data_IF_260066347797
#
_entry.id   IF_260066347797
#
_cell.length_a   1.000
_cell.length_b   1.000
_cell.length_c   1.000
_cell.angle_alpha   90.00
_cell.angle_beta   90.00
_cell.angle_gamma   90.00
#
_symmetry.space_group_name_H-M   'P 1'
#
loop_
_entity.id
_entity.type
_entity.pdbx_description
1 polymer ?
#
# COMPACT_ATOMS: atom_id res chain seq x y z
N UNK A 1 46.59 39.21 9.69
CA UNK A 1 46.76 37.87 9.59
C UNK A 1 44.86 37.66 9.21
N UNK A 2 44.09 38.21 8.34
CA UNK A 2 43.03 37.62 7.93
C UNK A 2 42.86 36.68 7.41
N UNK A 3 42.19 35.31 8.35
CA UNK A 3 41.61 34.16 7.44
C UNK A 3 40.14 34.02 7.07
N UNK A 4 40.20 34.29 5.80
CA UNK A 4 39.43 34.73 4.79
C UNK A 4 38.97 32.63 4.57
N UNK A 5 39.34 31.87 4.89
CA UNK A 5 39.09 30.66 5.26
C UNK A 5 38.01 30.22 5.87
N UNK A 6 38.50 31.10 7.72
CA UNK A 6 37.54 30.27 8.81
C UNK A 6 36.06 31.13 8.52
N UNK A 7 36.19 32.31 7.78
CA UNK A 7 34.82 33.09 7.50
C UNK A 7 33.94 31.90 6.76
N UNK A 8 34.23 31.35 5.66
CA UNK A 8 33.88 30.27 4.73
C UNK A 8 33.27 29.51 5.14
N UNK A 9 34.32 28.53 6.09
CA UNK A 9 33.87 27.71 6.87
C UNK A 9 32.71 27.62 7.74
N UNK A 10 32.09 28.80 8.34
CA UNK A 10 31.57 29.53 9.44
C UNK A 10 29.95 29.36 8.69
N UNK A 11 30.17 30.66 7.46
CA UNK A 11 29.06 30.23 6.85
C UNK A 11 28.54 28.85 6.40
N UNK A 12 29.29 27.96 5.79
CA UNK A 12 28.90 26.62 4.92
C UNK A 12 28.25 26.10 6.31
N UNK A 13 28.81 26.24 7.90
CA UNK A 13 28.38 25.58 9.02
C UNK A 13 26.97 26.11 9.32
N UNK A 14 26.68 27.60 8.86
CA UNK A 14 25.72 27.92 9.66
C UNK A 14 24.48 27.45 8.29
N UNK A 15 24.77 27.40 7.05
CA UNK A 15 23.95 26.89 6.16
C UNK A 15 23.55 25.76 6.51
N UNK A 16 24.63 24.52 6.78
CA UNK A 16 24.31 23.21 6.87
C UNK A 16 23.35 22.92 8.12
N UNK A 17 23.18 24.18 9.33
CA UNK A 17 22.77 24.06 10.33
C UNK A 17 20.75 24.36 10.23
N UNK A 18 20.58 25.35 9.08
CA UNK A 18 19.24 25.46 8.74
C UNK A 18 18.44 24.67 7.37
N UNK A 19 19.74 23.94 6.69
CA UNK A 19 18.84 23.06 5.98
C UNK A 19 18.36 21.31 6.41
N UNK A 20 18.27 21.26 7.68
CA UNK A 20 17.84 20.14 7.89
C UNK A 20 16.19 19.87 8.36
N UNK A 21 15.87 19.11 7.52
CA UNK A 21 14.23 18.31 8.29
C UNK A 21 14.15 17.97 9.55
N UNK A 22 12.87 18.64 9.92
CA UNK A 22 12.80 17.96 11.66
C UNK A 22 12.84 16.66 11.83
N UNK A 23 13.54 16.23 12.66
CA UNK A 23 13.94 15.09 13.98
C UNK A 23 13.16 14.95 14.72
N UNK A 24 11.84 15.23 15.11
CA UNK A 24 10.87 14.74 16.08
C UNK A 24 9.67 14.40 15.79
N UNK A 25 8.88 13.32 16.47
CA UNK A 25 7.46 13.57 16.26
C UNK A 25 6.78 14.74 16.18
N UNK A 26 5.20 14.84 15.41
CA UNK A 26 4.79 15.60 15.03
C UNK A 26 3.40 15.78 15.60
N UNK A 27 2.87 14.26 16.22
CA UNK A 27 1.71 14.16 16.63
C UNK A 27 1.70 13.58 18.01
N UNK A 28 2.40 14.48 18.68
CA UNK A 28 3.13 14.53 20.53
C UNK A 28 1.44 14.16 21.48
N UNK A 29 0.39 14.73 20.96
CA UNK A 29 -0.89 14.48 21.72
C UNK A 29 -1.58 13.05 21.82
N UNK A 30 -1.61 12.60 22.42
CA UNK A 30 -2.16 10.87 22.36
C UNK A 30 -3.75 10.84 22.83
N UNK A 31 -4.41 11.76 22.65
CA UNK A 31 -6.07 12.30 22.91
C UNK A 31 -6.69 12.55 21.61
N UNK A 32 -7.67 11.75 21.35
CA UNK A 32 -8.94 11.99 20.42
C UNK A 32 -8.93 13.81 20.34
N UNK A 33 -9.05 14.18 19.29
CA UNK A 33 -9.61 15.43 18.82
C UNK A 33 -10.52 16.02 17.77
N UNK A 34 -11.21 16.62 17.87
CA UNK A 34 -12.34 16.74 16.35
C UNK A 34 -11.76 17.78 15.84
N UNK A 35 -11.73 16.81 14.55
CA UNK A 35 -10.65 17.70 13.15
C UNK A 35 -11.92 18.38 12.12
N UNK A 36 -11.87 19.67 12.38
CA UNK A 36 -13.14 20.85 11.70
C UNK A 36 -12.52 21.79 10.28
N UNK A 37 -11.04 22.27 10.98
CA UNK A 37 -10.40 23.05 9.98
C UNK A 37 -8.82 22.54 9.95
N UNK A 38 -8.10 23.13 9.08
CA UNK A 38 -7.21 22.76 8.50
C UNK A 38 -5.80 22.36 9.21
N UNK A 39 -5.97 23.30 10.40
CA UNK A 39 -4.93 23.26 11.53
C UNK A 39 -5.17 22.59 12.70
N UNK A 40 -6.40 22.04 12.88
CA UNK A 40 -7.38 22.06 14.45
C UNK A 40 -6.38 20.19 14.63
N UNK A 41 -6.36 20.02 15.32
CA UNK A 41 -5.78 18.84 16.05
C UNK A 41 -4.26 18.33 15.17
N UNK A 42 -3.51 19.59 15.09
CA UNK A 42 -2.27 19.79 14.53
C UNK A 42 -1.22 18.45 15.27
N UNK A 43 -1.44 18.41 16.61
CA UNK A 43 -0.22 18.03 17.57
C UNK A 43 -0.91 16.45 18.40
N UNK A 44 -2.23 16.31 17.42
CA UNK A 44 -3.02 14.96 17.95
C UNK A 44 -2.59 13.65 16.76
N UNK A 45 -2.62 12.62 17.63
CA UNK A 45 -2.40 11.33 17.17
C UNK A 45 -3.79 10.81 16.79
N UNK A 46 -4.29 11.30 17.40
CA UNK A 46 -5.87 10.82 16.77
C UNK A 46 -6.99 11.77 16.41
N UNK A 47 -7.72 11.51 15.48
CA UNK A 47 -8.39 12.49 14.54
C UNK A 47 -9.88 12.47 14.51
N UNK A 48 -11.05 12.31 14.95
CA UNK A 48 -12.70 12.41 14.40
C UNK A 48 -12.60 13.46 13.33
N UNK A 49 -13.24 12.67 12.18
CA UNK A 49 -13.44 13.43 11.01
C UNK A 49 -14.86 13.34 10.82
N UNK A 50 -15.62 14.55 10.66
CA UNK A 50 -17.02 14.65 10.37
C UNK A 50 -17.96 13.47 11.24
N UNK A 51 -18.37 13.76 12.25
CA UNK A 51 -18.91 12.80 13.67
C UNK A 51 -20.83 12.85 13.01
N UNK A 52 -20.77 11.42 13.07
CA UNK A 52 -22.28 11.11 13.09
C UNK A 52 -22.81 11.36 11.22
N UNK A 53 -21.36 12.10 10.06
CA UNK A 53 -22.25 12.35 9.10
C UNK A 53 -21.67 11.17 8.01
N UNK A 54 -22.18 10.84 7.00
CA UNK A 54 -22.08 9.93 6.03
C UNK A 54 -20.37 9.21 5.34
N UNK A 55 -19.46 11.11 6.00
CA UNK A 55 -18.27 10.62 5.53
C UNK A 55 -17.52 10.83 6.70
N UNK A 56 -18.29 10.18 8.02
CA UNK A 56 -17.05 10.18 8.97
C UNK A 56 -16.40 8.82 9.15
N UNK A 57 -14.76 9.22 9.70
CA UNK A 57 -13.88 8.53 9.70
C UNK A 57 -12.92 8.58 10.67
N UNK A 58 -12.39 7.80 11.43
CA UNK A 58 -10.93 8.02 12.39
C UNK A 58 -10.05 8.30 11.79
N UNK A 59 -9.39 9.30 11.67
CA UNK A 59 -7.62 9.09 11.26
C UNK A 59 -7.03 9.53 12.92
N UNK A 60 -5.40 8.52 12.40
CA UNK A 60 -4.71 8.19 13.24
C UNK A 60 -3.14 8.26 12.53
N UNK A 61 -2.58 8.42 13.78
CA UNK A 61 -0.71 8.54 12.96
C UNK A 61 0.14 7.45 14.42
N UNK A 62 0.84 7.04 13.26
CA UNK A 62 1.97 6.30 14.46
C UNK A 62 3.38 6.86 13.86
N UNK A 63 4.08 7.26 14.17
CA UNK A 63 5.80 7.94 14.01
C UNK A 63 6.60 7.10 13.96
N UNK A 64 7.67 6.91 13.09
CA UNK A 64 9.03 6.31 13.17
C UNK A 64 9.92 7.10 13.07
N UNK A 65 11.33 6.75 13.83
CA UNK A 65 12.67 7.45 13.53
C UNK A 65 13.67 6.49 11.93
N UNK A 66 14.12 6.99 12.12
CA UNK A 66 15.34 6.84 10.60
C UNK A 66 16.11 5.64 11.26
N UNK A 67 16.22 5.05 12.19
CA UNK A 67 16.38 3.35 12.59
C UNK A 67 15.31 2.59 12.71
N UNK A 68 13.51 2.99 12.21
CA UNK A 68 12.84 2.09 12.52
C UNK A 68 12.14 1.99 13.90
N UNK A 69 12.57 2.70 14.73
CA UNK A 69 11.65 2.58 15.95
C UNK A 69 10.89 3.70 16.03
N UNK A 70 9.83 3.14 17.22
CA UNK A 70 8.53 4.05 17.13
C UNK A 70 9.66 5.45 17.97
N UNK A 71 9.04 6.47 17.73
CA UNK A 71 8.93 7.46 17.80
C UNK A 71 8.64 7.68 19.27
N UNK A 72 7.46 7.21 19.71
CA UNK A 72 6.57 7.25 21.14
C UNK A 72 6.05 5.90 20.95
N UNK A 73 6.06 5.35 22.08
CA UNK A 73 5.83 3.49 21.94
C UNK A 73 4.06 4.09 22.62
N UNK A 74 3.59 4.82 23.53
CA UNK A 74 2.38 5.42 24.06
C UNK A 74 1.79 6.27 23.23
N UNK A 75 2.30 6.32 22.26
CA UNK A 75 1.30 7.05 20.78
C UNK A 75 0.81 6.18 20.03
N UNK A 76 1.60 4.84 19.85
CA UNK A 76 1.11 3.96 19.22
C UNK A 76 0.08 3.29 20.16
N UNK A 77 0.47 3.02 21.62
CA UNK A 77 -0.52 2.59 22.46
C UNK A 77 -1.86 3.27 22.29
N UNK A 78 -1.77 4.37 22.54
CA UNK A 78 -3.35 4.84 22.54
C UNK A 78 -4.03 4.80 21.29
N UNK A 79 -3.51 4.83 20.20
CA UNK A 79 -3.79 4.93 18.49
C UNK A 79 -4.59 2.83 18.93
N UNK A 80 -3.87 2.36 19.52
CA UNK A 80 -4.16 0.96 19.07
C UNK A 80 -5.69 0.90 20.36
N UNK A 81 -5.79 1.12 21.40
CA UNK A 81 -6.27 1.06 22.46
C UNK A 81 -7.95 2.04 22.01
N UNK A 82 -7.56 2.98 21.22
CA UNK A 82 -8.59 3.54 20.46
C UNK A 82 -9.42 2.48 19.39
N UNK A 83 -8.73 2.04 18.56
CA UNK A 83 -9.10 1.51 17.86
C UNK A 83 -9.74 0.15 17.89
N UNK A 84 -9.02 -0.62 18.80
CA UNK A 84 -9.37 -1.97 19.68
C UNK A 84 -11.33 -1.35 20.49
N UNK A 85 -11.22 -0.68 21.15
CA UNK A 85 -12.67 0.09 21.18
C UNK A 85 -13.63 0.15 20.42
N UNK A 86 -13.08 0.89 19.03
CA UNK A 86 -14.13 1.03 18.36
C UNK A 86 -14.56 -0.37 17.60
N UNK A 87 -13.26 -1.38 17.09
CA UNK A 87 -13.65 -2.64 16.61
C UNK A 87 -14.44 -3.65 17.36
N UNK A 88 -14.46 -3.14 18.72
CA UNK A 88 -15.06 -4.52 19.97
C UNK A 88 -16.45 -4.07 19.15
N UNK A 89 -16.95 -3.11 19.33
CA UNK A 89 -18.41 -2.69 19.35
C UNK A 89 -19.02 -3.00 17.71
N UNK A 90 -18.22 -2.51 16.85
CA UNK A 90 -18.60 -2.30 15.37
C UNK A 90 -17.54 -2.96 14.20
N UNK A 91 -18.25 -3.57 13.26
CA UNK A 91 -17.56 -3.46 12.08
C UNK A 91 -16.25 -2.68 11.56
N UNK A 92 -15.15 -2.72 10.87
CA UNK A 92 -14.75 -1.91 10.76
C UNK A 92 -13.87 -1.96 9.18
N UNK A 93 -13.74 -0.93 9.01
CA UNK A 93 -12.79 -0.49 7.37
C UNK A 93 -11.72 0.03 7.77
N UNK A 94 -10.22 -0.58 8.39
CA UNK A 94 -8.87 -0.48 8.70
C UNK A 94 -8.25 -0.09 7.15
N UNK A 95 -7.69 1.25 6.89
CA UNK A 95 -7.07 1.39 5.98
C UNK A 95 -5.76 2.04 6.33
N UNK A 96 -4.84 1.34 5.90
CA UNK A 96 -3.50 2.17 6.44
C UNK A 96 -2.61 2.52 5.24
N UNK A 97 -1.65 3.76 5.34
CA UNK A 97 -1.46 4.08 4.47
C UNK A 97 -0.06 4.48 4.98
N UNK A 98 1.26 4.23 4.37
CA UNK A 98 2.48 4.78 4.49
C UNK A 98 3.40 5.82 3.01
N UNK A 99 3.39 6.73 3.28
CA UNK A 99 4.01 8.04 2.57
C UNK A 99 5.29 7.39 1.85
N UNK A 100 5.76 8.04 1.05
CA UNK A 100 6.87 8.34 0.27
C UNK A 100 7.82 9.30 0.64
N UNK A 101 9.05 9.57 -0.17
CA UNK A 101 10.58 10.45 -0.24
C UNK A 101 9.38 11.93 0.03
N UNK A 102 10.02 13.09 0.23
CA UNK A 102 9.52 13.97 0.70
C UNK A 102 8.15 14.35 1.04
N UNK A 103 8.00 13.41 2.04
CA UNK A 103 6.55 13.14 2.92
C UNK A 103 7.08 13.13 4.69
N UNK A 104 5.88 13.87 5.46
CA UNK A 104 5.96 13.29 6.86
C UNK A 104 4.76 13.03 7.42
N UNK A 105 4.74 13.16 8.72
CA UNK A 105 3.43 13.48 9.50
C UNK A 105 3.08 14.68 9.94
N UNK A 106 3.56 15.90 9.45
CA UNK A 106 3.41 16.99 9.75
C UNK A 106 2.16 17.57 9.16
N UNK A 107 2.03 18.48 10.49
CA UNK A 107 0.15 19.05 10.06
C UNK A 107 0.58 19.56 8.58
N UNK A 108 -1.02 19.33 8.07
CA UNK A 108 -1.44 20.00 6.36
C UNK A 108 0.14 19.54 5.16
N UNK A 109 0.49 18.28 5.63
CA UNK A 109 1.10 17.48 4.34
C UNK A 109 0.19 16.86 3.48
N UNK A 110 1.03 17.07 2.26
CA UNK A 110 -0.06 16.97 1.30
C UNK A 110 -0.58 15.53 0.61
N UNK A 111 -0.06 14.57 1.48
CA UNK A 111 -0.29 13.23 1.53
C UNK A 111 -1.58 12.63 2.49
N UNK A 112 -1.62 13.72 3.96
CA UNK A 112 -2.41 13.70 4.45
C UNK A 112 -3.58 13.93 4.05
N UNK A 113 -3.79 15.06 3.60
CA UNK A 113 -4.63 15.51 2.92
C UNK A 113 -5.54 14.72 1.68
N UNK A 114 -4.26 14.24 1.19
CA UNK A 114 -5.01 13.00 0.31
C UNK A 114 -5.62 11.57 0.45
N UNK A 115 -4.92 11.51 1.56
CA UNK A 115 -5.37 10.48 2.57
C UNK A 115 -6.64 10.97 2.69
N UNK A 116 -7.00 11.64 3.68
CA UNK A 116 -7.97 12.29 4.11
C UNK A 116 -9.47 12.18 2.86
N UNK A 117 -8.83 12.75 1.85
CA UNK A 117 -10.01 12.44 0.97
C UNK A 117 -10.19 11.13 0.35
N UNK A 118 -9.80 10.35 0.46
CA UNK A 118 -9.80 8.73 0.36
C UNK A 118 -10.76 8.10 1.44
N UNK A 119 -10.19 8.35 2.55
CA UNK A 119 -10.84 7.79 3.93
C UNK A 119 -12.27 8.37 3.59
N UNK A 120 -12.86 9.62 3.45
CA UNK A 120 -14.12 10.30 3.35
C UNK A 120 -14.74 9.84 1.94
N UNK A 121 -14.43 9.65 1.44
CA UNK A 121 -14.60 9.21 -0.18
C UNK A 121 -15.31 7.17 0.05
N UNK A 122 -14.54 7.05 0.52
CA UNK A 122 -14.75 5.34 1.01
C UNK A 122 -15.74 5.32 1.99
N UNK A 123 -16.19 6.15 2.97
CA UNK A 123 -16.86 6.33 4.37
C UNK A 123 -18.22 6.73 3.85
N UNK A 124 -18.30 7.61 2.78
CA UNK A 124 -19.72 7.81 1.93
C UNK A 124 -19.86 6.49 1.16
N UNK A 125 -19.16 5.54 0.84
CA UNK A 125 -20.10 4.54 -0.02
C UNK A 125 -20.01 3.41 0.97
N UNK A 126 -19.44 3.32 2.39
CA UNK A 126 -19.69 2.31 3.12
C UNK A 126 -21.06 2.58 3.67
N UNK A 127 -21.35 3.86 3.79
CA UNK A 127 -22.58 4.23 4.64
C UNK A 127 -24.01 4.17 3.72
N UNK A 128 -23.81 4.07 2.21
CA UNK A 128 -24.82 3.93 1.42
C UNK A 128 -24.81 1.77 1.16
N UNK A 129 -23.98 1.83 1.26
CA UNK A 129 -23.86 0.60 0.93
C UNK A 129 -24.48 -0.76 2.00
N UNK A 130 -24.37 0.06 3.16
CA UNK A 130 -24.94 -0.98 4.26
C UNK A 130 -26.20 -0.94 4.23
N UNK A 131 -26.77 -2.07 3.53
CA UNK A 131 -28.69 -2.34 3.90
C UNK A 131 -28.87 -2.89 5.44
N UNK A 132 -29.91 -2.46 5.59
CA UNK A 132 -30.84 -2.49 6.60
C UNK A 132 -30.62 -4.02 8.17
N UNK A 133 -29.75 -5.11 7.30
CA UNK A 133 -29.21 -6.38 7.45
C UNK A 133 -27.73 -6.06 7.93
N UNK A 134 -26.94 -5.24 7.22
CA UNK A 134 -25.31 -5.18 7.59
C UNK A 134 -25.04 -3.95 8.24
N UNK A 135 -24.80 -3.72 9.20
CA UNK A 135 -24.43 -1.95 9.42
C UNK A 135 -23.18 -1.85 9.09
N UNK A 136 -23.06 -0.26 8.20
CA UNK A 136 -22.14 -0.04 7.87
C UNK A 136 -20.88 0.11 8.78
N UNK A 137 -20.01 -0.15 7.78
CA UNK A 137 -18.69 -0.69 8.58
C UNK A 137 -18.30 0.76 9.29
N UNK A 138 -17.38 0.96 10.52
CA UNK A 138 -16.57 2.58 10.30
C UNK A 138 -15.46 2.21 9.86
N UNK A 139 -15.33 3.60 9.55
CA UNK A 139 -13.61 3.83 8.60
C UNK A 139 -12.83 4.31 9.40
N UNK A 140 -11.34 3.65 9.98
CA UNK A 140 -10.70 3.79 10.45
C UNK A 140 -9.36 4.22 9.60
N UNK A 141 -8.91 5.32 9.80
CA UNK A 141 -7.57 5.69 8.51
C UNK A 141 -6.17 5.52 9.69
N UNK A 142 -5.20 4.72 9.49
CA UNK A 142 -3.83 4.92 10.20
C UNK A 142 -2.79 5.33 8.73
N UNK A 143 -2.59 6.60 9.14
CA UNK A 143 -1.18 7.17 8.62
C UNK A 143 0.02 6.55 8.93
N UNK A 144 0.98 5.63 8.78
CA UNK A 144 2.84 5.62 8.59
C UNK A 144 3.43 6.88 8.55
N UNK A 145 3.59 8.04 9.59
CA UNK A 145 5.08 8.34 9.21
C UNK A 145 5.97 8.27 9.70
N UNK A 146 7.42 8.99 8.84
CA UNK A 146 8.37 9.11 8.74
C UNK A 146 9.25 9.96 8.81
N UNK A 147 10.65 10.16 8.81
CA UNK A 147 10.93 11.33 8.06
C UNK A 147 11.71 11.18 6.39
N UNK A 148 10.82 11.64 5.76
CA UNK A 148 10.66 11.72 4.09
C UNK A 148 11.86 12.30 3.77
N UNK A 149 11.81 13.39 4.05
CA UNK A 149 13.18 14.53 3.33
C UNK A 149 14.50 14.24 4.90
N UNK A 150 15.89 14.25 4.56
CA UNK A 150 16.96 14.64 5.55
C UNK A 150 17.38 15.76 5.24
N UNK A 151 16.96 16.54 3.86
CA UNK A 151 17.63 17.44 4.08
C UNK A 151 16.56 18.49 2.82
N UNK A 152 16.17 19.87 3.56
CA UNK A 152 15.07 20.96 2.98
C UNK A 152 15.54 22.05 1.74
N UNK A 153 17.00 22.06 2.01
CA UNK A 153 17.64 22.61 0.84
C UNK A 153 17.41 22.73 -0.33
N UNK A 154 16.70 23.39 -1.57
CA UNK A 154 16.67 22.85 -3.03
C UNK A 154 18.01 22.51 -3.80
N UNK A 155 18.31 21.85 -4.27
CA UNK A 155 19.19 21.18 -5.35
C UNK A 155 20.09 20.24 -4.61
N UNK A 156 20.14 19.88 -3.24
CA UNK A 156 20.91 19.04 -2.67
C UNK A 156 19.83 17.74 -2.35
N UNK A 157 18.22 17.84 -2.63
CA UNK A 157 17.32 16.72 -2.50
C UNK A 157 17.76 15.45 -2.60
N UNK A 158 17.91 15.43 -4.15
CA UNK A 158 18.44 14.03 -5.42
C UNK A 158 19.55 13.38 -4.81
N UNK A 159 20.67 14.09 -3.41
CA UNK A 159 21.63 13.47 -3.54
C UNK A 159 21.09 12.67 -1.70
N UNK A 160 19.76 12.85 -1.51
CA UNK A 160 19.43 12.35 -0.56
C UNK A 160 18.63 10.85 -0.56
N UNK A 161 18.35 10.97 -2.03
CA UNK A 161 17.17 9.60 -2.54
C UNK A 161 17.42 7.71 -2.19
N UNK A 162 19.29 8.16 -2.07
CA UNK A 162 19.75 6.80 -1.70
C UNK A 162 19.83 6.60 0.00
N UNK A 163 19.75 7.25 0.79
CA UNK A 163 20.06 7.56 2.12
C UNK A 163 18.51 7.64 2.72
N UNK A 164 17.65 7.88 2.29
CA UNK A 164 15.97 7.84 2.21
C UNK A 164 15.19 6.39 1.74
N UNK A 165 15.61 5.81 0.95
CA UNK A 165 16.06 4.14 0.13
C UNK A 165 16.08 3.44 1.36
N UNK A 166 17.49 3.81 1.65
CA UNK A 166 17.87 3.08 3.16
C UNK A 166 17.08 2.63 4.41
N UNK A 167 16.92 4.08 4.93
CA UNK A 167 15.90 4.49 5.93
C UNK A 167 14.50 3.86 5.59
N UNK A 168 13.97 4.06 4.25
CA UNK A 168 12.63 3.08 4.56
C UNK A 168 12.31 1.59 4.59
N UNK A 169 13.67 1.11 4.07
CA UNK A 169 13.78 -0.71 4.33
C UNK A 169 14.11 -0.71 5.54
N UNK A 170 14.93 0.10 6.31
CA UNK A 170 15.03 -0.25 7.55
C UNK A 170 14.11 0.00 8.59
N UNK A 171 12.96 0.68 8.35
CA UNK A 171 11.89 1.18 8.85
C UNK A 171 11.06 0.00 8.41
N UNK A 172 10.98 -0.66 7.80
CA UNK A 172 10.18 -1.95 7.33
C UNK A 172 10.62 -2.87 7.84
N UNK A 173 12.17 -3.23 7.97
CA UNK A 173 12.48 -4.43 8.66
C UNK A 173 12.24 -4.47 10.22
N UNK A 174 11.90 -2.94 10.46
CA UNK A 174 11.86 -3.02 12.34
C UNK A 174 10.36 -3.06 12.66
N UNK A 175 10.37 -1.93 13.27
CA UNK A 175 9.24 -1.37 13.80
C UNK A 175 7.74 -1.45 13.24
N UNK A 176 7.90 -1.18 11.63
CA UNK A 176 6.35 -1.01 11.00
C UNK A 176 5.62 -2.86 11.10
N UNK A 177 6.14 -4.08 10.83
CA UNK A 177 5.67 -4.92 11.38
C UNK A 177 4.89 -5.10 12.31
N UNK A 178 5.54 -4.60 13.62
CA UNK A 178 4.94 -4.68 14.74
C UNK A 178 3.29 -3.87 14.90
N UNK A 179 3.53 -2.80 14.42
CA UNK A 179 1.85 -2.05 14.29
C UNK A 179 1.23 -2.95 13.08
N UNK A 180 1.36 -2.97 11.96
CA UNK A 180 0.46 -3.83 10.88
C UNK A 180 -0.28 -5.13 11.22
N UNK A 181 0.91 -6.13 12.30
CA UNK A 181 0.17 -7.22 12.63
C UNK A 181 -1.20 -7.16 14.04
N UNK A 182 -0.42 -5.90 14.28
CA UNK A 182 -1.09 -5.39 15.94
C UNK A 182 -2.84 -4.92 15.29
N UNK A 183 -3.03 -4.22 13.74
CA UNK A 183 -4.19 -3.82 13.26
C UNK A 183 -5.03 -4.96 12.81
N UNK A 184 -3.92 -6.02 12.04
CA UNK A 184 -4.69 -7.21 11.87
C UNK A 184 -5.52 -7.49 12.81
N UNK A 185 -5.05 -8.02 14.01
CA UNK A 185 -5.73 -8.32 15.30
C UNK A 185 -6.81 -7.82 15.73
N UNK A 186 -6.43 -6.52 15.14
CA UNK A 186 -7.43 -5.37 16.17
C UNK A 186 -8.92 -5.53 14.97
N UNK A 187 -8.64 -5.38 13.34
CA UNK A 187 -9.72 -6.31 12.45
C UNK A 187 -10.52 -7.94 12.74
N UNK A 188 -9.64 -8.40 13.89
CA UNK A 188 -10.43 -9.51 14.27
C UNK A 188 -11.01 -9.88 15.31
N UNK A 189 -10.96 -8.69 16.20
CA UNK A 189 -11.06 -8.95 17.91
C UNK A 189 -12.43 -9.41 17.93
N UNK A 190 -13.68 -8.40 17.08
CA UNK A 190 -15.06 -8.50 17.66
C UNK A 190 -15.51 -10.67 17.20
N UNK A 191 -14.72 -10.91 16.29
CA UNK A 191 -14.87 -12.31 15.95
C UNK A 191 -14.40 -13.43 17.18
N UNK A 192 -13.35 -13.12 17.74
CA UNK A 192 -12.61 -13.59 18.88
C UNK A 192 -13.71 -13.45 20.03
N UNK A 193 -14.39 -13.05 20.36
CA UNK A 193 -15.08 -12.75 21.48
C UNK A 193 -15.95 -13.08 22.27
N UNK A 194 -17.24 -13.47 20.75
CA UNK A 194 -18.20 -14.14 21.21
C UNK A 194 -17.94 -15.41 20.71
N UNK A 195 -18.17 -16.33 21.57
CA UNK A 195 -18.09 -18.32 21.59
C UNK A 195 -19.49 -18.25 21.11
N UNK A 196 -20.43 -18.07 21.24
CA UNK A 196 -22.13 -18.33 21.16
C UNK A 196 -22.66 -18.62 20.09
N UNK A 197 -22.24 -17.51 18.84
CA UNK A 197 -22.62 -17.27 17.78
C UNK A 197 -21.55 -16.53 16.97
N UNK A 198 -21.10 -17.52 15.84
CA UNK A 198 -19.79 -16.84 15.45
C UNK A 198 -20.64 -15.44 14.56
N UNK A 199 -19.67 -14.56 14.47
CA UNK A 199 -20.85 -13.20 14.01
C UNK A 199 -20.14 -13.20 12.84
N UNK A 200 -20.23 -13.16 11.62
CA UNK A 200 -19.77 -12.88 10.09
C UNK A 200 -18.23 -11.75 9.83
N UNK A 201 -17.70 -12.73 9.82
CA UNK A 201 -16.06 -11.56 9.66
C UNK A 201 -16.41 -10.51 8.58
N UNK A 202 -16.98 -9.31 8.97
CA UNK A 202 -16.91 -7.86 8.60
C UNK A 202 -16.29 -6.55 8.45
N UNK A 203 -14.94 -6.87 9.39
CA UNK A 203 -13.89 -6.23 9.36
C UNK A 203 -12.84 -5.90 8.40
N UNK A 204 -12.52 -5.83 8.29
CA UNK A 204 -11.47 -5.83 7.03
C UNK A 204 -10.15 -4.68 7.26
N UNK A 205 -8.70 -4.98 6.58
CA UNK A 205 -7.96 -4.23 6.53
C UNK A 205 -7.35 -4.31 5.12
N UNK A 206 -6.88 -2.57 4.26
CA UNK A 206 -6.15 -2.51 3.50
C UNK A 206 -4.86 -1.59 3.89
N UNK A 207 -3.55 -2.11 3.26
CA UNK A 207 -2.22 -1.55 3.24
C UNK A 207 -2.18 -0.92 2.16
N UNK A 208 -2.26 0.50 1.90
CA UNK A 208 -1.35 1.06 0.82
C UNK A 208 -0.14 1.95 1.22
N UNK A 209 0.95 1.70 0.33
CA UNK A 209 2.02 2.17 -0.01
C UNK A 209 2.70 2.77 -1.23
N UNK A 210 3.10 4.40 -1.05
CA UNK A 210 3.62 5.22 -2.07
C UNK A 210 4.79 5.21 -1.77
N UNK A 211 5.77 5.05 -3.16
CA UNK A 211 6.97 5.18 -3.43
C UNK A 211 7.93 4.31 -2.46
N UNK A 212 8.44 5.00 -1.55
CA UNK A 212 9.69 4.44 -0.45
C UNK A 212 8.47 3.93 0.25
N UNK A 213 6.96 4.70 1.00
CA UNK A 213 6.48 3.89 1.96
C UNK A 213 5.71 2.39 1.53
N UNK A 214 6.07 2.36 -0.01
CA UNK A 214 5.63 1.07 -0.65
C UNK A 214 6.66 0.02 -0.35
N UNK A 215 7.64 0.49 -0.56
CA UNK A 215 9.12 -0.18 -0.58
C UNK A 215 9.06 -0.68 0.98
N UNK A 216 8.66 0.18 2.22
CA UNK A 216 8.84 0.03 3.40
C UNK A 216 7.69 -1.38 4.05
N UNK A 217 6.48 -0.76 3.31
CA UNK A 217 5.45 -1.94 3.25
C UNK A 217 5.81 -3.54 2.86
N UNK A 218 6.25 -3.44 2.02
CA UNK A 218 6.67 -4.51 0.88
C UNK A 218 7.80 -5.30 1.89
N UNK A 219 8.66 -4.50 2.28
CA UNK A 219 10.05 -5.16 2.88
C UNK A 219 8.99 -5.43 4.58
N UNK A 220 7.83 -4.98 5.19
CA UNK A 220 7.44 -5.36 6.55
C UNK A 220 6.90 -6.78 6.25
N UNK A 221 6.32 -6.95 4.89
CA UNK A 221 5.21 -7.96 4.51
C UNK A 221 5.89 -9.02 3.90
N UNK A 222 6.30 -9.09 3.24
CA UNK A 222 6.75 -9.75 2.15
C UNK A 222 6.98 -11.67 2.50
N UNK A 223 7.57 -11.75 4.07
CA UNK A 223 7.84 -12.82 4.48
C UNK A 223 5.99 -13.08 4.82
N UNK A 224 5.51 -12.68 5.34
CA UNK A 224 3.94 -12.62 5.91
C UNK A 224 3.11 -13.19 4.82
N UNK A 225 3.50 -12.59 3.30
CA UNK A 225 2.65 -12.94 2.60
C UNK A 225 2.97 -14.19 1.73
N UNK A 226 4.16 -14.52 1.58
CA UNK A 226 5.01 -15.80 1.18
C UNK A 226 4.12 -16.83 2.24
N UNK A 227 4.60 -16.98 3.86
CA UNK A 227 4.07 -17.92 4.50
C UNK A 227 2.27 -18.06 4.49
N UNK A 228 1.91 -17.10 3.76
CA UNK A 228 0.10 -17.25 3.98
C UNK A 228 -0.04 -17.92 2.62
N UNK A 229 0.53 -17.74 1.61
CA UNK A 229 0.10 -18.24 0.28
C UNK A 229 0.29 -19.30 0.14
N UNK A 230 1.73 -19.73 0.88
CA UNK A 230 1.93 -21.75 1.00
C UNK A 230 0.79 -21.76 2.11
N UNK A 231 0.29 -21.46 3.20
CA UNK A 231 -0.27 -21.71 4.17
C UNK A 231 -0.30 -23.21 4.21
N UNK A 232 0.83 -23.92 4.66
CA UNK A 232 1.33 -25.16 5.34
C UNK A 232 0.45 -25.83 6.43
N UNK A 233 -1.24 -25.33 6.40
CA UNK A 233 -1.92 -26.52 7.75
C UNK A 233 -2.55 -27.28 7.55
N UNK A 234 -3.08 -28.41 8.05
CA UNK A 234 -3.23 -29.61 7.75
C UNK A 234 -4.66 -29.84 7.09
N UNK A 235 -5.06 -28.65 7.28
CA UNK A 235 -6.77 -28.64 6.08
C UNK A 235 -6.83 -27.83 5.14
N UNK A 236 -5.69 -27.00 4.48
CA UNK A 236 -5.45 -26.16 3.91
C UNK A 236 -4.47 -27.12 2.88
N UNK A 237 -5.38 -26.80 1.37
CA UNK A 237 -4.38 -27.76 0.26
C UNK A 237 -4.47 -26.45 -1.14
N UNK A 238 -3.68 -26.94 -1.86
CA UNK A 238 -3.54 -26.22 -3.52
C UNK A 238 -5.36 -25.60 -3.50
N UNK A 239 -6.23 -26.45 -3.05
CA UNK A 239 -7.69 -26.14 -3.76
C UNK A 239 -8.32 -25.31 -3.06
N UNK A 240 -7.76 -24.71 -1.91
CA UNK A 240 -8.52 -23.56 -1.27
C UNK A 240 -7.98 -22.22 -2.00
N UNK A 241 -8.49 -20.72 -1.38
CA UNK A 241 -8.13 -19.61 -1.91
C UNK A 241 -6.51 -19.77 -1.14
N UNK A 242 -5.54 -18.90 -1.69
CA UNK A 242 -4.43 -18.30 -1.33
C UNK A 242 -4.35 -16.89 -0.45
N UNK A 243 -3.72 -17.01 0.67
CA UNK A 243 -3.65 -16.16 1.74
C UNK A 243 -2.92 -14.60 1.16
N UNK A 244 -3.32 -13.40 2.14
CA UNK A 244 -2.26 -12.33 2.32
C UNK A 244 -2.12 -11.78 3.75
N UNK A 245 -1.82 -10.72 3.41
CA UNK A 245 -1.95 -9.95 4.57
C UNK A 245 -2.98 -9.00 4.55
N UNK A 246 -3.91 -8.55 5.76
CA UNK A 246 -5.34 -8.08 5.74
C UNK A 246 -6.04 -8.55 4.50
N UNK A 247 -6.67 -7.77 3.82
CA UNK A 247 -7.63 -8.04 2.85
C UNK A 247 -6.90 -7.77 1.67
N UNK A 248 -6.24 -6.57 1.72
CA UNK A 248 -5.70 -6.17 0.03
C UNK A 248 -4.34 -5.08 0.56
N UNK A 249 -3.04 -5.50 0.14
CA UNK A 249 -1.88 -4.53 0.23
C UNK A 249 -1.76 -4.00 -1.32
N UNK A 250 -2.11 -2.75 -1.45
CA UNK A 250 -1.80 -2.08 -2.62
C UNK A 250 -0.34 -0.60 -2.59
N UNK A 251 0.72 -1.42 -3.66
CA UNK A 251 1.64 -0.26 -3.67
C UNK A 251 1.48 0.25 -5.01
N UNK A 252 1.80 1.73 -4.58
CA UNK A 252 1.89 2.72 -5.98
C UNK A 252 2.87 2.98 -6.14
N UNK A 253 3.37 3.01 -7.33
CA UNK A 253 5.16 3.54 -7.75
C UNK A 253 5.97 2.82 -6.90
N UNK A 254 5.81 1.52 -6.07
CA UNK A 254 6.93 1.43 -5.14
C UNK A 254 8.17 1.00 -5.47
N UNK A 255 8.98 1.98 -4.98
CA UNK A 255 10.50 2.11 -5.28
C UNK A 255 10.90 0.96 -4.42
N UNK A 256 11.15 -0.41 -4.45
CA UNK A 256 11.76 -1.50 -4.51
C UNK A 256 12.55 -2.66 -5.47
N UNK A 257 13.53 -3.36 -5.69
CA UNK A 257 14.20 -3.98 -6.54
C UNK A 257 13.04 -4.97 -6.98
N UNK A 258 12.67 -5.08 -8.09
CA UNK A 258 11.99 -6.17 -8.99
C UNK A 258 12.51 -7.59 -8.35
N UNK A 259 13.88 -8.15 -8.36
CA UNK A 259 14.38 -9.40 -7.75
C UNK A 259 13.93 -9.34 -5.87
N UNK A 260 13.58 -8.74 -5.21
CA UNK A 260 12.58 -8.84 -4.19
C UNK A 260 11.41 -9.37 -4.39
N UNK A 261 10.78 -9.54 -5.25
CA UNK A 261 9.68 -9.75 -5.38
C UNK A 261 9.54 -11.21 -6.16
N UNK A 262 10.56 -11.74 -6.73
CA UNK A 262 11.23 -12.69 -7.23
C UNK A 262 10.15 -14.19 -6.55
N UNK A 263 10.76 -14.44 -5.19
CA UNK A 263 9.92 -15.52 -4.69
C UNK A 263 8.58 -15.28 -4.60
N UNK A 264 7.63 -14.35 -4.52
CA UNK A 264 5.99 -14.01 -4.29
C UNK A 264 5.96 -14.65 -5.92
N UNK A 265 6.31 -13.82 -7.14
CA UNK A 265 6.23 -14.06 -8.12
C UNK A 265 6.48 -15.81 -8.59
N UNK A 266 7.39 -16.60 -8.16
CA UNK A 266 7.75 -17.77 -8.18
C UNK A 266 6.50 -18.49 -7.78
N UNK A 267 6.26 -18.44 -6.38
CA UNK A 267 4.93 -19.28 -5.29
C UNK A 267 3.67 -19.69 -6.23
N UNK A 268 3.37 -18.28 -6.91
CA UNK A 268 2.22 -17.95 -7.19
C UNK A 268 2.18 -18.83 -8.78
N UNK A 269 3.24 -18.76 -9.51
CA UNK A 269 3.52 -19.54 -10.81
C UNK A 269 3.42 -21.02 -10.11
N UNK A 270 4.14 -21.67 -9.18
CA UNK A 270 4.60 -22.83 -9.02
C UNK A 270 3.01 -23.84 -9.40
N UNK A 271 3.64 -24.94 -10.08
CA UNK A 271 2.28 -26.27 -10.75
C UNK A 271 1.58 -25.09 -11.79
N UNK A 272 1.33 -24.23 -12.03
CA UNK A 272 0.49 -23.28 -12.81
C UNK A 272 -1.06 -23.47 -11.70
N UNK A 273 -0.95 -22.91 -10.73
CA UNK A 273 -2.01 -22.71 -9.93
C UNK A 273 -3.59 -22.46 -10.85
N UNK A 274 -4.63 -23.10 -10.17
CA UNK A 274 -5.61 -22.80 -10.50
C UNK A 274 -6.44 -22.10 -9.49
N UNK A 275 -6.92 -21.01 -9.54
CA UNK A 275 -7.64 -20.14 -8.35
C UNK A 275 -9.06 -20.54 -8.77
N UNK A 276 -9.42 -20.45 -7.52
CA UNK A 276 -11.04 -20.23 -7.38
C UNK A 276 -11.69 -19.16 -7.48
N UNK A 277 -12.88 -19.21 -8.04
CA UNK A 277 -13.56 -17.88 -8.43
C UNK A 277 -13.64 -16.96 -7.12
N UNK A 278 -13.40 -17.45 -5.68
CA UNK A 278 -13.60 -16.84 -4.83
C UNK A 278 -12.20 -16.06 -4.56
N UNK A 279 -11.34 -16.71 -5.21
CA UNK A 279 -9.67 -16.05 -5.28
C UNK A 279 -9.72 -14.49 -5.60
N UNK A 280 -9.54 -13.58 -4.66
CA UNK A 280 -9.10 -12.13 -4.32
C UNK A 280 -7.84 -11.35 -4.40
N UNK A 281 -7.64 -10.37 -5.07
CA UNK A 281 -6.28 -9.90 -4.93
C UNK A 281 -5.77 -9.99 -3.58
N UNK A 282 -4.37 -9.86 -3.36
CA UNK A 282 -3.97 -9.75 -1.88
C UNK A 282 -2.61 -8.75 -1.82
N UNK A 283 -1.74 -8.74 -3.39
CA UNK A 283 -0.99 -7.76 -3.50
C UNK A 283 -1.32 -7.05 -4.55
N UNK A 284 -1.65 -5.93 -4.69
CA UNK A 284 -1.87 -5.24 -6.05
C UNK A 284 -0.55 -4.26 -6.32
N UNK A 285 -0.10 -4.44 -7.15
CA UNK A 285 1.63 -3.32 -7.38
C UNK A 285 1.22 -2.23 -8.39
N UNK A 286 0.79 -0.87 -8.51
CA UNK A 286 0.68 -0.11 -9.36
C UNK A 286 2.17 1.11 -9.50
N UNK A 287 2.31 0.66 -11.38
CA UNK A 287 3.46 1.61 -11.66
C UNK A 287 3.62 1.83 -12.45
N UNK A 288 3.41 3.48 -12.58
CA UNK A 288 3.59 4.34 -14.10
C UNK A 288 4.38 3.69 -15.07
N UNK A 289 4.22 4.15 -16.31
CA UNK A 289 4.65 4.01 -17.74
C UNK A 289 5.64 4.92 -17.40
N UNK A 290 5.59 6.81 -17.07
CA UNK A 290 6.25 8.06 -16.86
C UNK A 290 6.73 8.35 -15.40
N UNK A 291 6.52 6.83 -14.46
CA UNK A 291 7.62 7.45 -13.54
C UNK A 291 8.99 7.41 -13.65
N UNK A 292 9.50 8.30 -13.77
CA UNK A 292 10.78 8.53 -14.15
C UNK A 292 11.80 8.61 -12.73
N UNK A 293 11.57 8.61 -11.80
CA UNK A 293 11.96 8.51 -10.84
C UNK A 293 12.60 6.97 -10.63
N UNK A 294 11.20 6.37 -10.54
CA UNK A 294 11.87 4.92 -10.25
C UNK A 294 12.16 3.94 -11.44
N UNK A 295 12.03 4.76 -12.81
CA UNK A 295 12.73 4.34 -14.25
C UNK A 295 14.13 4.70 -14.25
N UNK A 296 14.49 5.87 -13.51
CA UNK A 296 16.22 6.47 -14.26
C UNK A 296 16.62 6.69 -13.16
N UNK A 297 16.25 7.23 -11.84
CA UNK A 297 16.94 7.62 -10.76
C UNK A 297 17.60 6.46 -9.94
N UNK A 298 16.13 5.36 -9.36
CA UNK A 298 16.60 4.09 -8.62
C UNK A 298 17.87 3.08 -9.67
N UNK A 299 17.73 3.00 -11.05
CA UNK A 299 18.89 2.07 -11.63
C UNK A 299 20.17 2.52 -11.37
N UNK A 300 20.31 4.18 -11.61
CA UNK A 300 21.50 4.55 -11.62
C UNK A 300 22.11 4.45 -10.18
N UNK A 301 21.56 4.21 -8.91
CA UNK A 301 22.25 4.41 -7.67
C UNK A 301 22.67 2.64 -7.69
N UNK A 302 21.76 1.99 -7.88
CA UNK A 302 22.09 0.27 -7.92
C UNK A 302 23.44 -0.07 -8.47
N UNK A 303 22.98 0.84 -9.61
CA UNK A 303 24.93 0.11 -10.79
C UNK A 303 26.29 0.65 -9.53
N UNK A 304 26.17 1.95 -8.87
CA UNK A 304 27.20 1.64 -7.83
C UNK A 304 27.46 0.94 -6.52
N UNK A 305 25.93 0.77 -6.07
CA UNK A 305 26.18 -0.18 -4.91
C UNK A 305 26.03 -1.59 -5.28
N UNK A 306 25.71 -2.30 -6.60
CA UNK A 306 26.24 -3.54 -7.33
C UNK A 306 27.29 -3.59 -7.77
N UNK A 307 28.65 -3.42 -7.52
CA UNK A 307 29.39 -3.35 -8.90
C UNK A 307 30.44 -4.58 -8.54
N UNK A 308 30.25 -4.95 -6.90
CA UNK A 308 30.71 -6.29 -6.66
C UNK A 308 30.04 -7.39 -6.34
N UNK A 309 28.49 -7.38 -6.46
CA UNK A 309 27.62 -7.85 -6.51
C UNK A 309 27.75 -9.61 -7.59
N UNK A 310 27.87 -10.55 -7.81
CA UNK A 310 27.37 -11.59 -8.47
C UNK A 310 25.88 -12.02 -9.07
N UNK A 311 25.76 -11.41 -10.64
CA UNK A 311 24.61 -11.75 -10.44
C UNK A 311 24.61 -13.04 -11.87
N UNK A 312 23.77 -13.95 -11.71
CA UNK A 312 23.52 -15.01 -12.91
C UNK A 312 22.23 -14.48 -13.64
N UNK A 313 22.10 -15.07 -14.58
CA UNK A 313 20.69 -15.77 -15.58
C UNK A 313 20.27 -16.67 -14.76
N UNK A 314 18.60 -16.56 -13.68
CA UNK A 314 18.04 -17.31 -13.83
C UNK A 314 16.55 -18.02 -14.94
N UNK A 315 16.84 -19.28 -14.42
CA UNK A 315 15.70 -19.90 -15.40
C UNK A 315 14.37 -20.24 -14.35
N UNK A 316 13.22 -19.40 -14.26
CA UNK A 316 12.13 -19.38 -13.61
C UNK A 316 11.41 -19.76 -14.69
N UNK A 317 10.08 -19.95 -14.06
CA UNK A 317 8.70 -20.37 -15.54
C UNK A 317 7.52 -19.62 -15.17
N UNK A 318 6.73 -18.87 -16.04
CA UNK A 318 5.78 -18.50 -16.51
C UNK A 318 4.33 -19.29 -16.59
N UNK A 319 2.91 -19.38 -16.52
CA UNK A 319 2.11 -20.07 -16.72
C UNK A 319 1.23 -19.26 -17.43
N UNK A 320 1.71 -19.58 -18.48
CA UNK A 320 0.41 -19.13 -19.98
C UNK A 320 -0.64 -19.81 -20.28
N UNK A 321 -1.36 -19.42 -20.81
CA UNK A 321 -2.36 -20.24 -21.90
C UNK A 321 -2.47 -21.77 -22.83
N UNK A 322 -0.93 -21.42 -22.91
CA UNK A 322 -0.12 -22.70 -23.34
C UNK A 322 0.46 -24.05 -22.67
N UNK A 323 0.61 -23.18 -21.51
CA UNK A 323 1.19 -24.56 -20.58
C UNK A 323 2.13 -23.41 -19.74
N UNK A 324 3.06 -24.68 -19.36
CA UNK A 324 4.44 -23.51 -18.63
C UNK A 324 5.27 -22.93 -20.00
N UNK A 325 5.40 -21.79 -19.57
CA UNK A 325 6.81 -21.41 -20.50
C UNK A 325 8.09 -21.01 -19.64
N UNK A 326 9.18 -21.16 -20.05
CA UNK A 326 10.73 -20.78 -19.73
C UNK A 326 10.21 -19.24 -19.38
N UNK A 327 11.29 -18.42 -18.62
CA UNK A 327 11.14 -17.41 -18.39
C UNK A 327 12.27 -17.07 -17.87
N UNK A 328 13.21 -16.06 -18.91
CA UNK A 328 14.98 -16.11 -18.33
C UNK A 328 14.81 -14.46 -17.70
N UNK A 329 15.26 -14.64 -16.17
CA UNK A 329 15.56 -13.61 -15.48
C UNK A 329 16.82 -13.62 -15.35
N UNK A 330 17.80 -12.37 -15.67
CA UNK A 330 18.88 -11.86 -14.97
C UNK A 330 18.20 -10.70 -14.18
N UNK A 331 19.63 -11.87 -12.93
CA UNK A 331 19.34 -10.81 -11.63
C UNK A 331 20.02 -9.55 -11.70
N UNK A 332 20.86 -9.29 -12.28
CA UNK A 332 21.22 -7.67 -12.38
C UNK A 332 20.05 -6.96 -13.14
N UNK A 333 19.32 -7.41 -13.92
CA UNK A 333 18.30 -6.65 -14.33
C UNK A 333 17.50 -6.57 -13.59
N UNK A 334 16.85 -7.78 -12.56
CA UNK A 334 15.93 -7.13 -11.62
C UNK A 334 16.38 -6.84 -10.16
N UNK A 335 17.83 -6.99 -9.95
CA UNK A 335 17.78 -5.74 -9.31
C UNK A 335 18.27 -4.85 -8.86
N UNK A 336 18.79 -4.47 -10.73
CA UNK A 336 19.14 -2.25 -10.73
C UNK A 336 17.44 -1.60 -10.96
N UNK A 337 16.24 -2.73 -11.30
CA UNK A 337 15.02 -2.27 -11.84
C UNK A 337 14.13 -2.08 -11.07
N UNK A 338 12.99 -1.36 -10.85
CA UNK A 338 11.88 -0.91 -9.81
C UNK A 338 10.92 -2.49 -10.42
N UNK A 339 10.00 -3.23 -9.43
CA UNK A 339 9.33 -4.05 -9.57
C UNK A 339 8.45 -3.89 -10.76
N UNK A 340 8.26 -2.25 -11.27
CA UNK A 340 6.96 -2.26 -12.19
C UNK A 340 7.41 -2.09 -13.35
N UNK A 341 8.98 -1.73 -13.34
CA UNK A 341 9.57 -1.40 -14.74
C UNK A 341 10.29 -2.91 -15.06
N UNK A 342 9.99 -3.79 -14.32
CA UNK A 342 10.69 -5.14 -14.56
C UNK A 342 9.83 -5.94 -15.58
N UNK A 343 9.65 -5.65 -16.89
CA UNK A 343 8.59 -6.72 -17.34
C UNK A 343 8.30 -7.81 -17.64
N UNK A 344 9.30 -8.78 -17.29
CA UNK A 344 9.24 -9.89 -16.94
C UNK A 344 8.55 -10.44 -15.59
N UNK A 345 8.35 -9.24 -14.68
CA UNK A 345 7.51 -9.64 -13.57
C UNK A 345 5.79 -8.74 -13.93
N UNK A 346 5.83 -8.45 -14.88
CA UNK A 346 4.72 -7.75 -15.26
C UNK A 346 3.51 -8.88 -15.88
N UNK A 347 2.28 -8.63 -14.75
CA UNK A 347 1.19 -10.03 -14.77
C UNK A 347 -0.08 -8.76 -15.90
N UNK A 348 -0.36 -7.48 -15.37
CA UNK A 348 -1.51 -6.64 -16.01
C UNK A 348 -1.01 -5.07 -16.44
N UNK A 349 -1.23 -4.75 -17.54
CA UNK A 349 -1.61 -3.39 -17.44
C UNK A 349 -3.30 -2.74 -17.31
N UNK A 350 -2.92 -1.45 -16.80
CA UNK A 350 -4.14 -0.30 -16.51
C UNK A 350 -4.39 0.83 -17.36
N UNK A 351 -4.96 0.93 -18.39
CA UNK A 351 -5.27 1.44 -19.26
C UNK A 351 -6.47 2.46 -19.06
N UNK A 352 -6.50 3.79 -19.58
CA UNK A 352 -8.08 4.50 -20.23
C UNK A 352 -9.26 3.56 -20.26
N UNK A 353 -9.97 3.54 -19.50
CA UNK A 353 -11.42 2.92 -20.26
C UNK A 353 -11.95 3.44 -21.78
N UNK A 354 -11.96 2.67 -22.39
CA UNK A 354 -12.16 2.86 -24.16
C UNK A 354 -13.73 3.86 -24.10
N UNK A 355 -14.73 2.83 -23.13
CA UNK A 355 -15.99 3.70 -23.14
C UNK A 355 -16.10 4.16 -21.70
N UNK A 356 -16.31 5.25 -21.08
CA UNK A 356 -16.55 5.68 -19.69
C UNK A 356 -18.24 5.15 -19.85
N UNK A 357 -17.89 4.32 -18.68
CA UNK A 357 -19.51 3.78 -17.76
C UNK A 357 -19.48 4.25 -16.72
N UNK A 358 -20.93 5.41 -16.70
CA UNK A 358 -21.21 6.16 -15.59
C UNK A 358 -21.88 5.16 -14.87
N UNK A 359 -21.64 4.51 -13.28
CA UNK A 359 -21.98 4.04 -12.53
C UNK A 359 -23.78 4.65 -12.36
N UNK A 360 -24.95 3.65 -12.26
CA UNK A 360 -25.99 4.13 -11.76
C UNK A 360 -26.28 3.96 -10.47
N UNK A 361 -27.58 5.28 -9.64
CA UNK A 361 -26.90 4.74 -8.68
C UNK A 361 -27.76 3.76 -7.50
N UNK A 362 -27.77 2.77 -8.71
CA UNK A 362 -28.40 1.42 -7.60
C UNK A 362 -26.93 0.61 -8.12
N UNK A 363 -26.39 0.79 -8.39
CA UNK A 363 -24.47 -0.02 -8.78
C UNK A 363 -24.32 -1.02 -7.85
N UNK A 364 -24.76 -2.11 -7.93
CA UNK A 364 -24.02 -3.20 -7.16
C UNK A 364 -22.57 -4.07 -7.41
N UNK A 365 -22.38 -3.66 -5.87
CA UNK A 365 -20.43 -3.72 -5.59
C UNK A 365 -20.19 -5.20 -5.60
N UNK A 366 -21.36 -5.87 -5.74
CA UNK A 366 -21.49 -7.38 -6.21
C UNK A 366 -21.13 -7.64 -7.42
N UNK A 367 -21.63 -7.02 -8.40
CA UNK A 367 -21.59 -7.12 -9.68
C UNK A 367 -19.61 -7.11 -9.82
N UNK A 368 -19.38 -6.41 -9.16
CA UNK A 368 -17.84 -6.03 -8.98
C UNK A 368 -17.14 -7.10 -8.85
N UNK A 369 -17.36 -7.45 -7.94
CA UNK A 369 -16.63 -8.98 -7.19
C UNK A 369 -17.07 -10.34 -8.52
N UNK A 370 -18.38 -10.24 -9.11
CA UNK A 370 -18.88 -11.04 -9.87
C UNK A 370 -17.94 -10.94 -11.31
N UNK A 371 -17.72 -10.05 -11.78
CA UNK A 371 -16.63 -9.65 -12.85
C UNK A 371 -15.53 -9.66 -12.44
N UNK A 372 -14.80 -9.37 -11.57
CA UNK A 372 -13.83 -10.25 -10.82
C UNK A 372 -13.38 -11.51 -11.13
N UNK A 373 -14.21 -12.72 -10.02
CA UNK A 373 -14.65 -14.26 -10.31
C UNK A 373 -14.54 -14.35 -11.76
N UNK A 374 -14.87 -13.81 -12.58
CA UNK A 374 -15.00 -14.44 -14.35
C UNK A 374 -13.60 -13.71 -14.87
N UNK A 375 -12.59 -13.54 -14.66
CA UNK A 375 -11.52 -13.00 -15.51
C UNK A 375 -10.34 -14.17 -16.07
N UNK A 376 -10.32 -13.66 -17.38
CA UNK A 376 -9.87 -14.95 -18.25
C UNK A 376 -8.58 -14.14 -18.49
N UNK A 377 -7.78 -15.28 -18.97
CA UNK A 377 -6.17 -15.04 -19.60
C UNK A 377 -6.22 -14.37 -20.71
N UNK A 378 -5.58 -12.90 -21.04
CA UNK A 378 -5.49 -12.10 -21.79
C UNK A 378 -7.02 -11.07 -22.50
N UNK A 379 -7.73 -11.59 -20.76
CA UNK A 379 -9.06 -10.65 -20.69
C UNK A 379 -8.87 -9.13 -20.75
N UNK A 380 -9.72 -8.65 -20.28
CA UNK A 380 -10.11 -7.02 -19.99
C UNK A 380 -11.27 -7.38 -19.19
N UNK A 381 -10.92 -6.29 -17.83
CA UNK A 381 -11.79 -6.31 -16.93
C UNK A 381 -12.25 -5.03 -16.81
N UNK A 382 -12.99 -4.43 -16.99
CA UNK A 382 -14.12 -2.91 -17.19
C UNK A 382 -14.27 -2.13 -16.05
N UNK A 383 -13.61 -1.62 -15.67
CA UNK A 383 -13.98 -0.10 -14.58
C UNK A 383 -14.72 0.99 -14.92
N UNK A 384 -15.28 1.84 -14.58
CA UNK A 384 -15.84 3.19 -14.49
C UNK A 384 -15.24 4.44 -15.58
N UNK A 385 -13.75 4.33 -14.84
CA UNK A 385 -12.64 5.32 -16.03
C UNK A 385 -11.55 4.30 -16.75
N UNK A 386 -11.52 3.38 -16.14
CA UNK A 386 -10.00 2.14 -16.18
C UNK A 386 -10.40 1.10 -16.82
N UNK A 387 -9.56 0.20 -17.58
CA UNK A 387 -9.49 -1.26 -18.37
C UNK A 387 -8.61 -1.93 -17.92
N UNK A 388 -8.67 -2.78 -16.71
CA UNK A 388 -7.60 -3.66 -16.58
C UNK A 388 -7.56 -5.04 -17.05
N UNK A 389 -6.02 -5.09 -17.96
CA UNK A 389 -6.18 -5.94 -19.15
C UNK A 389 -4.89 -6.81 -18.51
N UNK A 390 -5.51 -8.48 -18.86
CA UNK A 390 -4.23 -9.46 -18.12
C UNK A 390 -3.79 -9.98 -19.25
N UNK A 391 -1.80 -9.63 -19.14
CA UNK A 391 -1.07 -9.79 -20.06
C UNK A 391 -0.72 -11.35 -20.34
N UNK A 392 -1.46 -12.42 -19.76
CA UNK A 392 -1.49 -13.95 -20.71
C UNK A 392 -0.28 -14.38 -19.77
N UNK A 393 0.95 -13.57 -18.93
CA UNK A 393 2.05 -14.42 -18.41
C UNK A 393 1.54 -14.83 -17.15
N UNK A 394 0.51 -14.61 -16.48
CA UNK A 394 -0.24 -15.87 -15.20
C UNK A 394 -1.34 -16.66 -15.61
N UNK A 395 -1.72 -17.11 -14.31
CA UNK A 395 -3.38 -17.76 -14.50
C UNK A 395 -4.17 -16.58 -13.94
N UNK A 396 -5.20 -16.73 -14.88
CA UNK A 396 -6.33 -15.62 -14.15
C UNK A 396 -6.45 -15.76 -12.44
N UNK A 397 -7.04 -14.99 -11.74
CA UNK A 397 -7.14 -14.80 -10.34
C UNK A 397 -6.15 -14.90 -9.56
N UNK A 398 -4.84 -14.59 -9.90
CA UNK A 398 -3.39 -14.57 -9.54
C UNK A 398 -3.62 -14.02 -8.48
N UNK A 399 -3.35 -14.09 -6.98
CA UNK A 399 -3.67 -12.97 -6.33
C UNK A 399 -2.25 -11.81 -5.92
N UNK A 400 -1.40 -11.97 -7.02
CA UNK A 400 -0.54 -11.48 -6.59
C UNK A 400 -0.25 -10.36 -8.35
N UNK A 401 -0.75 -9.50 -8.08
CA UNK A 401 -0.73 -8.18 -9.43
C UNK A 401 0.41 -7.45 -9.64
N UNK A 402 1.12 -7.59 -10.82
CA UNK A 402 2.03 -6.06 -11.21
C UNK A 402 1.41 -5.61 -12.02
N UNK A 403 0.93 -4.40 -11.93
CA UNK A 403 0.39 -3.85 -13.04
C UNK A 403 0.81 -2.55 -13.30
N UNK A 404 1.50 -2.21 -14.90
CA UNK A 404 1.56 -1.50 -15.47
C UNK A 404 0.86 -0.46 -16.07
N UNK A 405 0.45 0.80 -15.41
CA UNK A 405 -0.24 1.94 -15.37
C UNK A 405 0.16 3.03 -16.59
N UNK A 406 -0.92 3.32 -17.60
CA UNK A 406 -0.70 4.37 -18.57
C UNK A 406 -0.30 5.43 -17.67
N UNK A 407 0.01 6.38 -18.50
CA UNK A 407 0.97 7.73 -18.06
C UNK A 407 -0.60 8.74 -18.68
N UNK A 408 -1.34 8.77 -18.86
CA UNK A 408 -3.02 9.55 -18.89
C UNK A 408 -3.53 8.95 -17.44
N UNK A 409 -3.31 8.08 -17.19
CA UNK A 409 -4.02 7.52 -15.45
C UNK A 409 -3.06 8.02 -14.39
N UNK A 410 -1.61 8.00 -14.39
CA UNK A 410 -0.60 8.23 -13.29
C UNK A 410 0.70 9.06 -14.14
N UNK A 411 0.34 10.21 -14.57
CA UNK A 411 1.17 11.28 -15.20
C UNK A 411 2.68 10.97 -14.48
N UNK A 412 2.91 11.13 -13.38
CA UNK A 412 4.29 11.04 -13.23
C UNK A 412 3.99 10.27 -11.98
N UNK A 413 5.52 9.82 -10.37
CA UNK A 413 5.90 9.57 -9.71
C UNK A 413 4.74 9.70 -8.57
N UNK A 414 4.35 11.14 -8.79
CA UNK A 414 3.51 11.75 -7.13
C UNK A 414 2.31 11.75 -7.86
N UNK A 415 1.71 11.98 -8.99
CA UNK A 415 0.35 11.66 -9.35
C UNK A 415 -0.59 10.87 -9.51
N UNK A 416 -0.47 9.99 -8.06
CA UNK A 416 -1.22 8.75 -7.60
C UNK A 416 -2.75 9.26 -7.12
N UNK A 417 -3.20 10.53 -7.19
CA UNK A 417 -4.37 11.12 -6.83
C UNK A 417 -5.21 11.28 -7.32
N UNK A 418 -5.12 11.21 -8.95
CA UNK A 418 -6.20 11.56 -10.43
C UNK A 418 -7.51 10.30 -9.61
N UNK A 419 -8.84 11.02 -10.44
CA UNK A 419 -9.91 11.16 -9.69
C UNK A 419 -9.89 9.64 -10.31
N UNK A 420 -9.72 9.05 -11.73
CA UNK A 420 -10.21 7.91 -12.27
C UNK A 420 -9.00 6.83 -11.35
N UNK A 421 -7.68 6.69 -11.24
CA UNK A 421 -6.87 6.20 -10.42
C UNK A 421 -7.72 5.82 -8.99
N UNK A 422 -7.82 7.10 -8.52
CA UNK A 422 -8.69 6.91 -6.85
C UNK A 422 -10.01 6.23 -7.10
N UNK A 423 -11.05 6.47 -7.99
CA UNK A 423 -11.96 5.47 -8.56
C UNK A 423 -11.83 3.59 -8.84
N UNK A 424 -10.87 3.16 -9.58
CA UNK A 424 -9.75 2.22 -9.54
C UNK A 424 -9.45 1.52 -8.18
N UNK A 425 -8.62 2.34 -7.44
CA UNK A 425 -7.92 1.98 -5.86
C UNK A 425 -9.38 1.80 -5.20
N UNK A 426 -10.42 2.28 -5.00
CA UNK A 426 -11.84 2.35 -4.27
C UNK A 426 -12.79 1.07 -4.96
N UNK A 427 -12.46 1.00 -6.04
CA UNK A 427 -12.69 -0.37 -6.64
C UNK A 427 -12.27 -1.69 -6.51
N UNK A 428 -11.24 -2.05 -6.10
CA UNK A 428 -10.00 -2.76 -5.19
C UNK A 428 -10.72 -3.20 -4.47
N UNK A 429 -10.29 -2.16 -3.30
CA UNK A 429 -10.74 -2.31 -1.92
C UNK A 429 -11.96 -2.90 -1.82
N UNK A 430 -13.07 -2.16 -2.43
CA UNK A 430 -14.43 -3.06 -2.09
C UNK A 430 -14.38 -3.95 -2.85
N UNK A 431 -13.96 -4.35 -3.70
CA UNK A 431 -14.13 -6.55 -4.51
C UNK A 431 -13.22 -6.86 -3.55
N UNK A 432 -11.84 -6.24 -3.05
CA UNK A 432 -11.04 -7.05 -1.46
C UNK A 432 -11.99 -7.37 -0.13
N UNK A 433 -13.12 -6.25 -0.24
CA UNK A 433 -13.77 -6.29 1.28
C UNK A 433 -14.91 -6.98 1.73
N UNK A 434 -15.60 -6.68 0.18
CA UNK A 434 -17.17 -6.99 0.19
C UNK A 434 -16.94 -8.05 1.26
N UNK A 435 -18.20 -8.60 2.16
CA UNK A 435 -18.81 -9.42 3.05
C UNK A 435 -18.62 -10.77 1.99
N UNK A 436 -18.42 -11.93 2.30
CA UNK A 436 -18.50 -13.63 1.89
C UNK A 436 -19.96 -13.84 2.25
N UNK A 437 -20.86 -13.57 1.52
CA UNK A 437 -22.33 -14.19 2.21
C UNK A 437 -21.97 -15.53 2.56
N UNK A 438 -22.52 -16.45 3.72
CA UNK A 438 -22.33 -17.70 4.00
C UNK A 438 -22.98 -18.17 3.19
N UNK A 439 -22.48 -19.01 2.18
CA UNK A 439 -23.40 -20.17 1.34
C UNK A 439 -24.81 -20.40 2.07
N UNK A 440 -25.95 -20.35 1.63
CA UNK A 440 -26.92 -21.01 2.56
C UNK A 440 -26.98 -22.51 1.95
#
# INVERSE_FOLDING_TARGET
>A
MDYPRLRWLTVILLFILSGCAQNSAYRTENSSCLYINKDDCATHAIQQNAPGQDSEFELAFVEFNDQGQLRDRKQMQAVLDHYYKIASDNDVLLIVFAHGWHHSASPGDANILEFRRLLSRVSKIESVAGDAKSKARKVLGLYIGWRGDSITLPGLKEVTFWDRKSTAQEIGLQGVTEVLLKLEEIVNVKAGMEEDVPKPLNSRLVVIGHSFGGALIYTALQQVLADRFVDSRKTKTYSGDAGGFGDLVLLVNPAFEALRFATLYDISQHGCRRYLESQLPKLVILTSESDYATKLAFPLGRIFSTLFESHTTLTRRQCTKQGVKELLVDEGEADRNTVGHFEPYLTHRLLPAKTKMTRSADFSYRQARNSWARQQQMGTLNFEDTDLIHLGKTRPLNPYLNVKVDSELISDHNDIWGDSVISFVRDLIIISTLPIEAAN
#
